data_IF_706934947192
#
_entry.id   IF_706934947192
#
_cell.length_a   1.000
_cell.length_b   1.000
_cell.length_c   1.000
_cell.angle_alpha   90.00
_cell.angle_beta   90.00
_cell.angle_gamma   90.00
#
_symmetry.space_group_name_H-M   'P 1'
#
loop_
_entity.id
_entity.type
_entity.pdbx_description
1 polymer ?
#
# COMPACT_ATOMS: atom_id res chain seq x y z
N UNK A 1 -11.41 -1.88 -7.67
CA UNK A 1 -12.56 -1.96 -6.94
C UNK A 1 -13.39 -2.69 -7.79
N UNK A 2 -14.53 -2.01 -8.36
CA UNK A 2 -15.48 -2.08 -8.89
C UNK A 2 -15.41 -3.72 -9.57
N UNK A 3 -14.64 -4.08 -10.03
CA UNK A 3 -14.31 -5.37 -10.90
C UNK A 3 -13.51 -6.32 -9.65
N UNK A 4 -13.29 -5.99 -8.26
CA UNK A 4 -13.08 -7.19 -7.21
C UNK A 4 -14.55 -7.21 -6.39
N UNK A 5 -15.09 -6.40 -6.32
CA UNK A 5 -16.79 -6.17 -5.79
C UNK A 5 -17.68 -7.29 -6.72
N UNK A 6 -17.33 -7.06 -8.17
CA UNK A 6 -18.78 -7.82 -8.73
C UNK A 6 -18.06 -9.69 -8.78
N UNK A 7 -16.53 -9.61 -8.53
CA UNK A 7 -16.14 -10.77 -8.72
C UNK A 7 -16.23 -11.68 -6.99
N UNK A 8 -16.96 -11.07 -6.23
CA UNK A 8 -17.34 -11.24 -4.49
C UNK A 8 -16.10 -11.53 -4.07
N UNK A 9 -14.55 -11.13 -4.12
CA UNK A 9 -13.32 -10.78 -3.30
C UNK A 9 -13.76 -10.81 -1.78
N UNK A 10 -13.70 -11.50 -1.11
CA UNK A 10 -13.86 -11.33 0.46
C UNK A 10 -12.60 -10.11 0.78
N UNK A 11 -11.42 -9.91 0.53
CA UNK A 11 -10.27 -8.95 0.60
C UNK A 11 -10.34 -8.13 -0.93
N UNK A 12 -10.31 -6.80 -0.59
CA UNK A 12 -10.32 -5.76 -1.75
C UNK A 12 -9.16 -5.44 -1.51
N UNK A 13 -8.03 -5.68 -2.57
CA UNK A 13 -6.35 -4.86 -2.75
C UNK A 13 -6.65 -3.58 -3.37
N UNK A 14 -7.03 -2.24 -3.30
CA UNK A 14 -6.20 -1.21 -4.01
C UNK A 14 -5.81 -1.07 -5.36
N UNK A 15 -6.00 -0.33 -5.94
CA UNK A 15 -4.71 -0.28 -7.04
C UNK A 15 -3.23 0.58 -6.64
N UNK A 16 -2.55 -0.09 -6.91
CA UNK A 16 -1.13 0.59 -6.47
C UNK A 16 -0.09 0.71 -8.00
N UNK A 17 1.24 1.32 -7.48
CA UNK A 17 1.97 1.24 -8.32
C UNK A 17 3.10 0.52 -7.98
N UNK A 18 3.84 -0.63 -9.00
CA UNK A 18 5.06 -1.00 -8.36
C UNK A 18 6.18 -0.76 -8.94
N UNK A 19 7.15 0.41 -8.83
CA UNK A 19 8.32 0.74 -8.99
C UNK A 19 9.31 -0.57 -9.39
N UNK A 20 10.14 -0.12 -10.58
CA UNK A 20 11.50 -1.34 -10.15
C UNK A 20 12.32 -0.93 -8.69
N UNK A 21 13.20 -2.05 -9.08
CA UNK A 21 13.97 -2.21 -7.69
C UNK A 21 15.11 -0.49 -7.72
N UNK A 22 15.58 -0.46 -8.78
CA UNK A 22 17.00 0.74 -8.91
C UNK A 22 15.82 1.57 -9.41
N UNK A 23 14.27 2.25 -8.55
CA UNK A 23 14.29 3.81 -9.25
C UNK A 23 15.01 4.71 -7.83
N UNK A 24 15.04 5.72 -9.04
CA UNK A 24 15.81 7.09 -8.25
C UNK A 24 14.91 7.40 -7.27
N UNK A 25 15.21 8.09 -6.49
CA UNK A 25 14.27 9.06 -5.15
C UNK A 25 13.36 9.71 -5.41
N UNK A 26 13.46 10.90 -6.54
CA UNK A 26 12.43 11.49 -6.90
C UNK A 26 11.33 10.34 -7.89
N UNK A 27 11.30 9.90 -8.30
CA UNK A 27 10.40 8.64 -8.85
C UNK A 27 9.68 8.00 -7.93
N UNK A 28 10.59 7.54 -6.92
CA UNK A 28 9.98 6.37 -5.45
C UNK A 28 8.70 7.63 -5.07
N UNK A 29 9.16 8.45 -4.51
CA UNK A 29 8.40 9.44 -3.80
C UNK A 29 7.00 9.77 -4.83
N UNK A 30 6.74 10.27 -5.62
CA UNK A 30 6.25 10.13 -7.29
C UNK A 30 5.12 9.41 -7.23
N UNK A 31 5.86 7.87 -6.97
CA UNK A 31 5.42 6.53 -7.26
C UNK A 31 4.43 6.32 -5.77
N UNK A 32 4.49 6.54 -4.59
CA UNK A 32 4.35 6.42 -3.28
C UNK A 32 3.10 7.53 -3.06
N UNK A 33 3.14 8.66 -3.75
CA UNK A 33 2.07 9.47 -3.63
C UNK A 33 1.16 9.30 -4.81
N UNK A 34 1.17 8.59 -5.82
CA UNK A 34 0.43 8.15 -6.93
C UNK A 34 -0.20 7.16 -6.25
N UNK A 35 0.34 6.26 -5.73
CA UNK A 35 -0.13 4.81 -4.66
C UNK A 35 -1.32 5.69 -3.54
N UNK A 36 -0.85 6.05 -2.88
CA UNK A 36 -1.62 7.47 -1.89
C UNK A 36 -2.77 7.56 -1.95
N UNK A 37 -2.59 8.49 -3.29
CA UNK A 37 -4.21 8.84 -4.33
C UNK A 37 -5.37 8.32 -4.66
N UNK A 38 -4.32 6.92 -5.31
CA UNK A 38 -5.35 5.98 -5.65
C UNK A 38 -5.86 5.05 -4.37
N UNK A 39 -5.23 4.73 -3.56
CA UNK A 39 -5.94 4.32 -2.29
C UNK A 39 -6.60 5.08 -1.92
N UNK A 40 -6.76 5.86 -1.58
CA UNK A 40 -7.70 7.13 -0.92
C UNK A 40 -9.00 6.81 -1.67
N UNK A 41 -9.11 7.23 -2.95
CA UNK A 41 -9.93 7.36 -3.72
C UNK A 41 -10.39 5.52 -4.27
N UNK A 42 -9.96 4.67 -3.83
CA UNK A 42 -10.39 3.08 -3.63
C UNK A 42 -10.98 3.37 -2.76
N UNK A 43 -10.59 3.30 -1.61
CA UNK A 43 -11.27 3.41 -0.16
C UNK A 43 -12.37 4.07 0.30
N UNK A 44 -12.70 5.26 -0.86
CA UNK A 44 -14.16 6.20 -0.92
C UNK A 44 -14.89 5.63 -1.83
N UNK A 45 -14.26 5.07 -2.99
CA UNK A 45 -15.46 3.90 -3.63
C UNK A 45 -15.95 2.29 -3.21
N UNK A 46 -14.73 1.78 -2.09
CA UNK A 46 -15.41 0.93 -1.28
C UNK A 46 -16.17 1.28 0.32
N UNK A 47 -16.20 2.19 0.83
CA UNK A 47 -17.18 2.98 1.76
C UNK A 47 -18.36 3.01 1.04
N UNK A 48 -18.36 4.03 -0.17
CA UNK A 48 -19.69 3.46 -0.41
C UNK A 48 -21.17 2.60 -0.71
N UNK A 49 -20.25 1.67 -0.96
CA UNK A 49 -21.11 0.65 -1.12
C UNK A 49 -20.05 -0.74 -0.57
N UNK A 50 -19.77 -1.65 0.78
CA UNK A 50 -18.78 -2.54 1.64
C UNK A 50 -19.30 -3.92 0.67
N UNK A 51 -20.16 -4.22 1.01
CA UNK A 51 -20.84 -5.61 0.87
C UNK A 51 -20.42 -6.70 1.51
N UNK A 52 -19.99 -6.43 2.61
CA UNK A 52 -19.01 -7.68 2.99
C UNK A 52 -18.05 -7.90 3.14
N UNK A 53 -17.15 -7.00 1.94
CA UNK A 53 -15.79 -7.54 1.73
C UNK A 53 -15.16 -6.51 2.25
N UNK A 54 -13.91 -6.90 3.12
CA UNK A 54 -13.05 -5.64 3.76
C UNK A 54 -12.06 -5.29 2.14
N UNK A 55 -11.53 -4.51 2.63
CA UNK A 55 -10.44 -3.16 1.79
C UNK A 55 -8.79 -3.28 2.95
N UNK A 56 -7.70 -3.81 2.45
CA UNK A 56 -6.35 -3.98 2.78
C UNK A 56 -5.61 -2.13 2.53
N UNK A 57 -5.25 -1.34 3.09
CA UNK A 57 -4.34 0.08 2.76
C UNK A 57 -3.17 -1.29 2.15
N UNK A 58 -2.04 -0.31 1.37
CA UNK A 58 -0.76 -1.32 0.62
C UNK A 58 -0.03 -0.47 1.49
N UNK A 59 1.05 -0.17 2.13
CA UNK A 59 2.28 0.41 2.56
C UNK A 59 3.40 0.25 1.83
N UNK A 60 4.18 1.11 0.79
CA UNK A 60 5.01 1.16 -0.20
C UNK A 60 6.13 1.69 0.86
N UNK A 61 7.16 2.38 -0.63
CA UNK A 61 8.26 2.85 -0.25
C UNK A 61 9.52 2.46 -0.86
N UNK A 62 9.49 1.10 -1.46
CA UNK A 62 10.86 0.70 -1.72
C UNK A 62 11.49 -0.33 -0.43
N UNK A 63 13.23 0.23 -0.44
CA UNK A 63 14.14 0.11 0.32
C UNK A 63 14.12 0.97 1.50
N UNK A 64 13.17 2.24 1.18
CA UNK A 64 14.05 3.39 1.51
C UNK A 64 13.10 3.64 3.04
N UNK A 65 13.82 3.71 4.50
CA UNK A 65 13.04 3.74 5.70
C UNK A 65 11.94 5.01 5.49
N UNK A 66 12.89 5.97 4.90
CA UNK A 66 11.61 7.40 5.07
C UNK A 66 10.90 7.16 4.36
N UNK A 67 10.56 6.76 3.31
CA UNK A 67 9.43 6.26 2.27
C UNK A 67 7.95 5.82 2.97
N UNK A 68 9.13 4.36 3.69
CA UNK A 68 8.33 3.27 4.35
C UNK A 68 7.52 3.93 5.85
N UNK A 69 7.98 4.56 6.21
CA UNK A 69 7.69 5.73 7.01
C UNK A 69 6.17 6.39 6.81
N UNK A 70 6.72 7.05 6.04
CA UNK A 70 5.46 8.10 5.59
C UNK A 70 4.60 7.46 4.90
N UNK A 71 4.90 6.28 3.82
CA UNK A 71 3.23 5.46 3.57
C UNK A 71 2.94 4.96 4.90
N UNK A 72 3.14 4.24 5.87
CA UNK A 72 2.89 3.52 7.00
C UNK A 72 1.87 5.06 7.88
N UNK A 73 2.20 6.02 7.99
CA UNK A 73 1.41 7.09 8.44
C UNK A 73 0.33 7.33 8.03
N UNK A 74 0.35 7.45 6.42
CA UNK A 74 -0.32 8.02 5.52
C UNK A 74 -1.30 7.16 5.48
N UNK A 75 -1.21 5.88 5.07
CA UNK A 75 -2.50 4.79 5.23
C UNK A 75 -2.84 4.17 6.17
N UNK A 76 -2.09 4.18 7.25
CA UNK A 76 -2.77 3.88 9.00
C UNK A 76 -3.69 4.68 9.02
N UNK A 77 -3.54 6.19 8.43
CA UNK A 77 -4.67 7.39 8.93
C UNK A 77 -5.68 7.09 8.64
N UNK A 78 -6.06 6.19 7.09
CA UNK A 78 -7.09 5.91 6.67
C UNK A 78 -7.84 4.75 7.57
N UNK A 79 -9.14 4.99 7.35
CA UNK A 79 -9.86 3.81 7.61
C UNK A 79 -10.31 2.30 6.80
N UNK A 80 -8.69 1.74 6.30
CA UNK A 80 -8.77 0.29 5.75
C UNK A 80 -9.05 -0.74 7.06
N UNK A 81 -9.66 -1.67 6.48
CA UNK A 81 -10.06 -2.84 7.54
C UNK A 81 -8.85 -3.45 7.65
N UNK A 82 -7.33 -3.32 7.33
CA UNK A 82 -6.03 -4.05 7.49
C UNK A 82 -4.78 -3.24 6.61
N UNK A 83 -3.58 -3.58 7.00
CA UNK A 83 -2.53 -3.49 6.21
C UNK A 83 -1.75 -4.34 5.79
N UNK A 84 -1.22 -4.36 4.18
CA UNK A 84 -0.47 -5.01 3.56
C UNK A 84 1.04 -4.06 3.37
N UNK A 85 2.00 -4.90 3.35
CA UNK A 85 3.03 -4.45 3.04
C UNK A 85 3.59 -4.77 1.67
N UNK A 86 3.92 -3.88 0.53
CA UNK A 86 3.44 -3.46 -1.10
C UNK A 86 5.05 -3.41 -1.15
N UNK A 87 5.29 -3.35 -2.25
CA UNK A 87 6.34 -2.88 -3.06
C UNK A 87 7.51 -3.44 -2.85
N UNK A 88 9.06 -3.11 -3.64
CA UNK A 88 9.88 -4.15 -3.79
C UNK A 88 10.76 -4.45 -1.26
N UNK A 89 10.45 -5.37 -1.54
CA UNK A 89 10.86 -5.69 -0.24
C UNK A 89 12.25 -6.16 0.38
N UNK A 90 13.34 -5.37 -0.57
CA UNK A 90 14.39 -5.68 -0.86
C UNK A 90 15.07 -7.02 -1.40
N UNK A 91 16.65 -7.52 -1.30
CA UNK A 91 17.16 -8.69 -2.39
C UNK A 91 16.69 -9.58 -1.51
N UNK A 92 17.04 -9.58 -0.40
CA UNK A 92 17.42 -10.47 0.80
C UNK A 92 16.77 -10.83 1.94
N UNK A 93 16.51 -11.58 2.76
CA UNK A 93 15.44 -11.80 3.68
C UNK A 93 15.96 -10.44 4.62
N UNK A 94 17.00 -9.99 4.89
CA UNK A 94 17.77 -8.96 6.21
C UNK A 94 17.38 -7.96 5.90
N UNK A 95 17.14 -7.23 4.22
CA UNK A 95 16.34 -6.34 3.79
C UNK A 95 14.89 -6.32 4.24
N UNK A 96 14.16 -7.28 3.56
CA UNK A 96 12.88 -7.50 4.40
C UNK A 96 12.69 -7.28 5.44
N UNK A 97 13.10 -8.13 6.57
CA UNK A 97 13.14 -7.74 8.01
C UNK A 97 14.03 -6.12 8.33
N UNK A 98 14.51 -5.54 7.87
CA UNK A 98 14.88 -4.27 8.26
C UNK A 98 13.69 -2.92 8.05
N UNK A 99 12.84 -3.38 6.79
CA UNK A 99 11.99 -3.00 5.94
C UNK A 99 10.54 -3.35 7.22
N UNK A 100 10.49 -4.76 7.88
CA UNK A 100 9.55 -5.22 9.02
C UNK A 100 9.55 -4.06 9.93
N UNK A 101 10.87 -4.30 10.77
CA UNK A 101 11.36 -3.22 12.00
C UNK A 101 10.89 -1.77 11.75
N UNK A 102 11.20 -1.70 10.52
CA UNK A 102 10.41 -0.31 10.67
C UNK A 102 9.48 0.37 10.39
N UNK A 103 8.35 -0.65 9.87
CA UNK A 103 6.77 -0.25 9.79
C UNK A 103 5.88 -0.71 10.54
N UNK A 104 6.41 -1.71 11.14
CA UNK A 104 5.81 -2.99 12.21
C UNK A 104 6.01 -1.93 13.82
N UNK A 105 5.08 -2.59 14.70
CA UNK A 105 5.07 -1.76 15.89
C UNK A 105 5.70 -2.64 16.81
#
# INVERSE_FOLDING_TARGET
>A
VRAQKDLGADLIIPLDELPPFHTRPRDLVRSVAMTHRWEARSLRTHLDDVRQQAMLGVVHGGIDPTMRQWSADYISSLPFDGFAIGGSLGRDTAELTGILDNVMP
#
